data_IF_363098349529
#
_entry.id   IF_363098349529
#
_cell.length_a   1.000
_cell.length_b   1.000
_cell.length_c   1.000
_cell.angle_alpha   90.00
_cell.angle_beta   90.00
_cell.angle_gamma   90.00
#
_symmetry.space_group_name_H-M   'P 1'
#
loop_
_entity.id
_entity.type
_entity.pdbx_description
1 polymer ?
#
# COMPACT_ATOMS: atom_id res chain seq x y z
N UNK A 1 -12.84 -4.80 -4.64
CA UNK A 1 -12.28 -4.81 -2.99
C UNK A 1 -10.73 -5.58 -2.94
N UNK A 2 -10.09 -5.14 -2.20
CA UNK A 2 -8.34 -5.63 -2.23
C UNK A 2 -9.24 -7.38 -1.15
N UNK A 3 -8.66 -8.06 -1.12
CA UNK A 3 -8.48 -9.24 -0.24
C UNK A 3 -7.24 -9.29 0.14
N UNK A 4 -6.76 -10.11 1.69
CA UNK A 4 -5.85 -10.57 2.10
C UNK A 4 -5.26 -12.11 1.37
N UNK A 5 -4.06 -11.82 0.80
CA UNK A 5 -3.20 -12.24 -0.49
C UNK A 5 -3.09 -11.98 -1.71
N UNK A 6 -3.93 -10.90 -1.96
CA UNK A 6 -3.90 -10.18 -3.47
C UNK A 6 -2.73 -9.71 -3.40
N UNK A 7 -2.11 -9.93 -4.49
CA UNK A 7 -0.98 -8.86 -5.21
C UNK A 7 -2.01 -7.77 -6.16
N UNK A 8 -1.61 -6.36 -5.72
CA UNK A 8 -2.01 -5.04 -6.43
C UNK A 8 -0.56 -4.42 -6.48
N UNK A 9 -1.18 -3.39 -7.39
CA UNK A 9 -0.29 -2.67 -8.32
C UNK A 9 -0.06 -1.25 -7.40
N UNK A 10 0.67 -0.26 -6.91
CA UNK A 10 0.52 0.64 -6.07
C UNK A 10 1.42 1.98 -6.69
N UNK A 11 0.95 2.87 -6.68
CA UNK A 11 1.75 4.30 -6.80
C UNK A 11 2.29 4.79 -5.18
N UNK A 12 3.41 5.20 -4.98
CA UNK A 12 4.11 5.29 -3.67
C UNK A 12 3.82 7.06 -4.14
N UNK A 13 3.08 7.72 -2.90
CA UNK A 13 2.38 8.70 -2.52
C UNK A 13 3.65 9.38 -1.56
N UNK A 14 3.70 9.22 -0.62
CA UNK A 14 4.07 9.30 0.88
C UNK A 14 5.44 8.69 1.38
N UNK A 15 6.58 9.06 1.49
CA UNK A 15 7.35 7.81 2.26
C UNK A 15 7.68 8.54 3.90
N UNK A 16 7.35 8.14 4.95
CA UNK A 16 7.28 8.64 6.27
C UNK A 16 8.48 7.72 7.09
N UNK A 17 8.68 7.93 8.31
CA UNK A 17 9.73 7.48 9.23
C UNK A 17 8.82 5.46 9.46
N UNK A 18 7.41 5.67 9.85
CA UNK A 18 6.36 4.40 9.78
C UNK A 18 6.29 3.82 8.49
N UNK A 19 6.57 4.50 7.41
CA UNK A 19 6.68 3.37 6.66
C UNK A 19 6.25 4.19 4.72
N UNK A 20 5.72 3.30 3.57
CA UNK A 20 5.28 3.85 2.94
C UNK A 20 3.72 4.26 2.61
N UNK A 21 3.43 5.12 2.29
CA UNK A 21 1.35 5.44 1.88
C UNK A 21 2.35 5.30 0.33
N UNK A 22 0.86 4.36 -0.07
CA UNK A 22 1.25 4.07 -1.86
C UNK A 22 -0.87 4.02 -1.99
N UNK A 23 -1.14 4.78 -3.10
CA UNK A 23 -2.50 4.54 -3.79
C UNK A 23 -2.91 3.10 -4.60
N UNK A 24 -3.15 2.34 -4.46
CA UNK A 24 -3.75 1.01 -5.26
C UNK A 24 -4.09 2.02 -6.67
N UNK A 25 -3.63 1.25 -7.77
CA UNK A 25 -4.01 1.73 -9.17
C UNK A 25 -5.21 0.73 -9.22
N UNK A 26 -6.55 1.76 -9.41
CA UNK A 26 -7.86 1.52 -9.74
C UNK A 26 -8.40 1.67 -10.96
N UNK A 27 -8.11 0.88 -12.11
CA UNK A 27 -9.00 1.31 -13.62
C UNK A 27 -10.69 1.58 -13.25
N UNK A 28 -11.04 0.49 -12.39
CA UNK A 28 -12.68 1.25 -12.48
C UNK A 28 -13.05 2.27 -11.64
N UNK A 29 -12.18 3.35 -11.21
CA UNK A 29 -12.65 4.81 -11.02
C UNK A 29 -13.69 4.86 -9.48
N UNK A 30 -13.26 3.30 -8.66
CA UNK A 30 -14.07 3.02 -7.53
C UNK A 30 -13.72 3.70 -6.38
N UNK A 31 -13.76 3.51 -5.33
CA UNK A 31 -13.68 4.28 -3.69
C UNK A 31 -11.99 4.06 -3.69
N UNK A 32 -10.95 5.17 -3.49
CA UNK A 32 -9.36 5.05 -3.37
C UNK A 32 -9.45 3.97 -2.52
N UNK A 33 -8.19 3.30 -2.64
CA UNK A 33 -7.66 2.46 -1.69
C UNK A 33 -6.29 2.52 -1.41
N UNK A 34 -6.33 3.15 0.17
CA UNK A 34 -3.98 3.61 0.41
C UNK A 34 -4.09 2.55 0.93
N UNK A 35 -3.10 2.03 0.42
CA UNK A 35 -2.19 1.17 1.29
C UNK A 35 -0.03 1.45 1.66
N UNK A 36 -0.65 0.72 3.65
CA UNK A 36 0.44 1.55 4.11
C UNK A 36 1.74 0.16 4.34
N UNK A 37 2.67 0.30 3.78
CA UNK A 37 3.25 -1.41 4.44
C UNK A 37 4.88 -0.43 4.97
N UNK A 38 4.41 -0.70 6.08
CA UNK A 38 5.47 -1.14 6.91
C UNK A 38 6.51 -1.13 7.25
N UNK A 39 6.97 -0.49 7.40
CA UNK A 39 9.46 -0.13 7.33
C UNK A 39 9.30 -1.48 8.88
N UNK A 40 8.51 -1.26 9.78
CA UNK A 40 9.05 -2.26 10.43
C UNK A 40 9.15 -3.84 10.03
N UNK A 41 8.28 -4.20 8.91
CA UNK A 41 8.87 -5.14 8.41
C UNK A 41 8.96 -5.27 7.27
N UNK A 42 10.20 -4.91 7.02
CA UNK A 42 10.92 -4.62 6.08
C UNK A 42 11.90 -4.17 6.01
N UNK A 43 13.08 -4.68 7.33
CA UNK A 43 14.04 -3.87 8.13
C UNK A 43 15.25 -4.62 7.54
N UNK A 44 14.96 -5.86 6.90
CA UNK A 44 16.11 -6.46 5.97
C UNK A 44 16.19 -6.85 4.66
N UNK A 45 15.02 -5.71 3.78
CA UNK A 45 14.86 -5.64 2.86
C UNK A 45 15.21 -3.96 2.24
N UNK A 46 16.64 -4.04 1.16
CA UNK A 46 17.29 -2.76 0.87
C UNK A 46 16.22 -2.46 -0.04
N UNK A 47 15.12 -3.32 -0.78
CA UNK A 47 14.24 -2.71 -1.70
C UNK A 47 13.58 -2.13 -1.20
N UNK A 48 13.13 -2.11 0.17
CA UNK A 48 12.30 -1.15 0.62
C UNK A 48 12.74 0.60 1.02
N UNK A 49 14.09 0.21 0.83
CA UNK A 49 14.78 1.77 1.03
C UNK A 49 15.48 2.57 -0.34
N UNK A 50 14.83 1.82 -1.44
CA UNK A 50 15.22 1.77 -2.49
C UNK A 50 13.70 2.49 -3.31
N UNK A 51 12.54 2.66 -2.72
CA UNK A 51 11.58 3.13 -3.11
C UNK A 51 11.36 4.64 -3.01
N UNK A 52 10.92 5.24 -4.28
CA UNK A 52 10.62 6.59 -4.73
C UNK A 52 9.44 7.26 -4.61
N UNK A 53 8.93 8.12 -3.93
CA UNK A 53 7.73 9.35 -4.73
C UNK A 53 7.56 8.81 -6.24
N UNK A 54 6.14 7.85 -6.17
CA UNK A 54 6.04 8.18 -7.81
C UNK A 54 6.62 7.11 -8.54
N UNK A 55 7.32 6.04 -7.51
CA UNK A 55 7.61 4.78 -8.22
C UNK A 55 6.09 4.08 -8.13
N UNK A 56 6.15 2.63 -9.01
CA UNK A 56 5.36 1.82 -9.39
C UNK A 56 5.65 0.75 -8.49
N UNK A 57 4.77 -0.04 -7.59
CA UNK A 57 5.14 -0.70 -6.85
C UNK A 57 4.34 -1.80 -6.84
N UNK A 58 4.69 -3.15 -6.08
CA UNK A 58 3.62 -4.48 -6.22
C UNK A 58 3.85 -4.73 -5.06
N UNK A 59 2.09 -4.40 -4.01
CA UNK A 59 2.25 -5.55 -3.07
C UNK A 59 1.40 -6.46 -2.51
N UNK A 60 2.06 -6.50 -1.66
CA UNK A 60 0.76 -8.27 -1.08
C UNK A 60 0.06 -7.73 -0.02
N UNK A 61 -1.42 -7.87 -0.40
CA UNK A 61 -2.50 -7.25 1.35
C UNK A 61 -2.15 -7.97 2.02
N UNK A 62 -1.69 -7.91 3.30
CA UNK A 62 -1.81 -8.53 4.50
C UNK A 62 -2.86 -8.36 5.39
N UNK A 63 -3.65 -7.09 5.40
CA UNK A 63 -5.12 -6.95 6.02
C UNK A 63 -5.52 -5.93 5.25
N UNK A 64 -7.13 -5.46 5.42
CA UNK A 64 -7.97 -4.62 4.99
C UNK A 64 -8.69 -3.63 6.11
N UNK A 65 -8.63 -2.45 6.43
CA UNK A 65 -9.37 -1.72 7.29
C UNK A 65 -10.57 -1.07 6.73
N UNK A 66 -11.90 -1.28 7.10
CA UNK A 66 -12.80 -0.59 6.37
C UNK A 66 -13.18 0.58 7.84
N UNK A 67 -13.53 1.81 7.70
CA UNK A 67 -14.26 2.44 8.35
C UNK A 67 -15.66 3.33 8.33
N UNK A 68 -16.63 3.04 8.70
CA UNK A 68 -18.06 3.25 8.39
C UNK A 68 -18.42 4.84 7.53
N UNK A 69 -17.84 5.76 7.69
CA UNK A 69 -17.94 7.09 7.26
C UNK A 69 -16.62 7.16 6.67
N UNK A 70 -16.24 6.42 6.24
CA UNK A 70 -14.61 6.98 5.16
C UNK A 70 -14.97 7.30 4.23
N UNK A 71 -14.52 8.08 3.29
CA UNK A 71 -14.56 8.41 2.05
C UNK A 71 -13.50 7.22 1.13
N UNK A 72 -12.73 6.27 1.96
CA UNK A 72 -11.19 5.42 1.18
C UNK A 72 -11.08 4.33 2.13
N UNK A 73 -10.53 3.51 1.69
CA UNK A 73 -10.39 1.61 2.25
C UNK A 73 -9.04 2.11 2.52
N UNK A 74 -8.50 1.64 3.71
CA UNK A 74 -6.90 1.47 4.05
C UNK A 74 -6.87 0.02 4.24
N UNK A 75 -5.81 -0.10 3.45
CA UNK A 75 -5.18 -1.96 3.47
C UNK A 75 -3.62 -1.92 3.67
N UNK A 76 -2.97 -3.30 4.61
CA UNK A 76 -2.15 -2.95 4.85
C UNK A 76 -1.57 -4.29 4.50
N UNK A 77 -0.15 -3.45 3.30
CA UNK A 77 0.69 -4.60 2.82
C UNK A 77 2.06 -4.95 2.46
N UNK A 78 2.57 -5.99 2.36
CA UNK A 78 4.30 -6.32 2.20
C UNK A 78 4.89 -5.68 0.64
N UNK A 79 6.15 -5.20 0.47
CA UNK A 79 6.67 -5.08 -0.41
C UNK A 79 6.65 -6.13 -0.72
N UNK A 80 6.53 -6.82 -2.44
CA UNK A 80 7.04 -7.76 -2.78
C UNK A 80 8.25 -7.58 -3.75
#
# INVERSE_FOLDING_TARGET
LPVEGMLVECVCKTITKAGIHAQVMDEDGNMPITMFIARDHHHLDNRFNEVKEGDIITSKVIGVRYELHDSYICAIGNLL
#
